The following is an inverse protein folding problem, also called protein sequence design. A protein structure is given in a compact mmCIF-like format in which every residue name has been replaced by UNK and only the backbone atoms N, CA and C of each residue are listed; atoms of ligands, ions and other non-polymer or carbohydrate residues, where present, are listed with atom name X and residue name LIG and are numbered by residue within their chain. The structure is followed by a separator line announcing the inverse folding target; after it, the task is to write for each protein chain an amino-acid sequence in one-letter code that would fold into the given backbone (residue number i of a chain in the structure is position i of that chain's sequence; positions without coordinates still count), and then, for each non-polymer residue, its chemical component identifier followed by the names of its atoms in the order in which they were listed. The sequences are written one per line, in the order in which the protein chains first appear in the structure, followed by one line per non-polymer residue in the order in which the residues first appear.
data_IF_250373310997
#
_entry.id   IF_250373310997
#
_cell.length_a   1.000
_cell.length_b   1.000
_cell.length_c   1.000
_cell.angle_alpha   90.00
_cell.angle_beta   90.00
_cell.angle_gamma   90.00
#
_symmetry.space_group_name_H-M   'P 1'
#
loop_
_entity.id
_entity.type
_entity.pdbx_description
1 polymer ?
#
# COMPACT_ATOMS: atom_id res chain seq x y z
N UNK A 1 30.69 14.84 -2.38
CA UNK A 1 29.82 14.31 -3.49
C UNK A 1 28.41 15.05 -2.62
N UNK A 2 27.69 15.79 -3.34
CA UNK A 2 26.42 16.44 -2.93
C UNK A 2 25.51 15.82 -3.06
N UNK A 3 24.89 16.01 -1.53
CA UNK A 3 23.27 15.05 -1.84
C UNK A 3 22.47 15.71 -3.03
N UNK A 4 21.49 14.62 -3.26
CA UNK A 4 20.31 15.07 -4.03
C UNK A 4 19.01 15.49 -2.93
N UNK A 5 19.04 16.51 -3.40
CA UNK A 5 17.57 16.87 -2.56
C UNK A 5 16.41 16.64 -3.34
N UNK A 6 15.10 15.86 -2.86
CA UNK A 6 14.17 15.20 -3.77
C UNK A 6 13.07 15.95 -2.38
N UNK A 7 12.50 16.70 -3.25
CA UNK A 7 10.96 16.92 -2.29
C UNK A 7 9.40 16.25 -2.85
N UNK A 8 8.92 15.86 -2.12
CA UNK A 8 7.82 14.88 -2.22
C UNK A 8 6.42 15.17 -1.25
N UNK A 9 5.77 15.54 -2.69
CA UNK A 9 4.32 16.43 -1.87
C UNK A 9 3.03 15.08 -2.17
N UNK A 10 2.67 15.07 -0.99
CA UNK A 10 1.67 14.10 -0.50
C UNK A 10 1.97 13.00 0.20
N UNK A 11 1.45 13.28 1.93
CA UNK A 11 1.38 12.27 3.02
C UNK A 11 0.55 10.79 2.68
N UNK A 12 -0.04 10.33 1.25
CA UNK A 12 -0.69 9.20 1.26
C UNK A 12 0.09 8.01 1.51
N UNK A 13 -0.34 6.70 1.22
CA UNK A 13 0.49 5.78 0.65
C UNK A 13 1.90 6.19 0.04
N UNK A 14 1.43 6.14 -0.83
CA UNK A 14 2.24 6.38 -2.16
C UNK A 14 3.57 7.04 -1.49
N UNK A 15 3.38 8.47 -1.32
CA UNK A 15 4.20 9.09 -1.10
C UNK A 15 5.16 8.93 0.09
N UNK A 16 4.16 8.34 1.11
CA UNK A 16 5.28 7.75 2.56
C UNK A 16 6.38 6.51 2.32
N UNK A 17 5.70 5.37 0.92
CA UNK A 17 6.51 4.50 0.73
C UNK A 17 7.49 4.99 -0.08
N UNK A 18 7.08 6.07 -0.96
CA UNK A 18 8.39 6.55 -1.64
C UNK A 18 9.66 7.29 -1.10
N UNK A 19 9.21 7.82 -0.01
CA UNK A 19 10.26 8.80 0.94
C UNK A 19 10.83 7.84 1.86
N UNK A 20 10.21 6.70 2.44
CA UNK A 20 11.01 5.66 2.88
C UNK A 20 11.89 5.01 1.98
N UNK A 21 11.80 4.40 0.67
CA UNK A 21 12.28 3.92 -0.04
C UNK A 21 14.09 5.14 -0.78
N UNK A 22 13.19 6.31 -0.78
CA UNK A 22 14.50 6.71 -0.91
C UNK A 22 15.46 7.45 0.01
N UNK A 23 14.97 7.15 1.04
CA UNK A 23 16.07 7.68 2.49
C UNK A 23 17.03 6.57 2.17
N UNK A 24 16.83 5.42 1.73
CA UNK A 24 17.64 4.50 1.66
C UNK A 24 18.78 4.82 0.71
N UNK A 25 18.78 5.43 -0.22
CA UNK A 25 19.85 6.34 -0.98
C UNK A 25 20.35 7.53 -0.53
N UNK A 26 21.51 8.20 -1.29
CA UNK A 26 22.28 9.24 -1.02
C UNK A 26 21.68 10.26 -1.21
N UNK A 27 19.96 10.05 -0.62
CA UNK A 27 19.73 11.70 -1.13
C UNK A 27 18.32 12.67 0.30
N UNK A 28 19.02 13.56 0.11
CA UNK A 28 17.82 14.81 1.35
C UNK A 28 16.25 14.56 0.87
N UNK A 29 15.43 13.80 1.54
CA UNK A 29 14.23 14.38 1.44
C UNK A 29 13.34 15.08 2.03
N UNK A 30 12.14 15.58 1.71
CA UNK A 30 11.30 16.44 2.15
C UNK A 30 9.97 16.12 1.60
N UNK A 31 9.16 15.49 2.82
CA UNK A 31 7.96 15.08 2.58
C UNK A 31 6.95 15.87 2.92
N UNK A 32 6.21 17.04 1.85
CA UNK A 32 5.38 18.08 2.50
C UNK A 32 4.08 17.29 2.64
N UNK A 33 3.24 17.29 3.25
CA UNK A 33 2.04 17.15 3.75
C UNK A 33 1.47 18.02 4.30
N UNK A 34 0.12 17.64 4.09
CA UNK A 34 -1.12 18.99 4.41
C UNK A 34 -1.36 18.83 6.05
N UNK A 35 -2.58 18.65 6.74
CA UNK A 35 -2.86 18.80 8.08
C UNK A 35 -3.02 17.14 8.05
N UNK A 36 -2.20 16.56 7.64
CA UNK A 36 -2.06 15.15 7.70
C UNK A 36 -2.04 13.75 8.90
N UNK A 37 -1.67 14.49 9.55
CA UNK A 37 -1.69 14.29 11.25
C UNK A 37 -2.38 14.62 12.07
N UNK A 38 -3.52 14.91 11.67
CA UNK A 38 -4.97 15.26 12.55
C UNK A 38 -5.73 14.10 12.13
N UNK A 39 -5.79 13.54 11.36
CA UNK A 39 -6.43 12.45 11.03
C UNK A 39 -6.18 10.85 10.35
N UNK A 40 -5.63 10.39 11.13
CA UNK A 40 -4.96 9.00 11.01
C UNK A 40 -5.96 7.83 10.85
N UNK A 41 -7.11 8.14 11.53
CA UNK A 41 -7.93 7.09 11.33
C UNK A 41 -8.54 6.70 10.00
N UNK A 42 -8.52 5.66 9.42
CA UNK A 42 -9.33 5.47 7.95
C UNK A 42 -9.81 4.15 7.82
N UNK A 43 -11.24 3.94 7.57
CA UNK A 43 -11.47 2.51 7.48
C UNK A 43 -11.27 1.99 5.99
N UNK A 44 -10.39 2.78 5.16
CA UNK A 44 -10.18 1.68 3.93
C UNK A 44 -8.83 0.92 4.18
N UNK A 45 -9.12 -0.08 3.39
CA UNK A 45 -8.18 -1.15 3.57
C UNK A 45 -7.58 -1.33 1.63
N UNK A 46 -6.92 -1.74 1.65
CA UNK A 46 -6.19 -2.21 0.60
C UNK A 46 -5.34 -3.71 0.31
N UNK A 47 -5.48 -3.99 -0.94
CA UNK A 47 -4.68 -5.50 -1.09
C UNK A 47 -3.67 -5.11 -1.69
N UNK A 48 -2.20 -5.24 -0.73
CA UNK A 48 -1.22 -6.37 -1.58
C UNK A 48 -0.70 -7.16 -1.75
N UNK A 49 -0.32 -7.41 -2.87
CA UNK A 49 0.69 -8.56 -3.60
C UNK A 49 1.42 -9.03 -2.97
N UNK A 50 1.59 -10.69 -2.71
CA UNK A 50 2.91 -10.81 -2.28
C UNK A 50 4.02 -10.09 -2.40
N UNK A 51 4.39 -10.06 -3.36
CA UNK A 51 5.61 -9.02 -4.46
C UNK A 51 5.76 -8.10 -4.00
N UNK A 52 4.74 -7.83 -3.46
CA UNK A 52 4.62 -5.85 -3.24
C UNK A 52 4.67 -5.69 -1.44
N UNK A 53 4.26 -6.91 -1.05
CA UNK A 53 4.88 -7.12 0.62
C UNK A 53 6.11 -7.50 0.67
N UNK A 54 6.61 -8.08 -0.36
CA UNK A 54 8.48 -8.61 0.21
C UNK A 54 9.01 -6.68 -0.08
N UNK A 55 8.34 -6.24 -1.45
CA UNK A 55 8.84 -5.01 -1.26
C UNK A 55 8.84 -4.30 -0.25
N UNK A 56 7.75 -3.79 0.13
CA UNK A 56 7.73 -3.65 1.92
C UNK A 56 8.80 -3.91 2.83
N UNK A 57 9.01 -5.62 2.98
CA UNK A 57 9.65 -6.36 3.70
C UNK A 57 10.77 -5.93 3.83
N UNK A 58 11.56 -5.57 2.42
CA UNK A 58 13.11 -5.08 2.07
C UNK A 58 13.61 -3.74 2.62
N UNK A 59 11.88 -3.02 2.75
CA UNK A 59 12.25 -1.78 3.32
C UNK A 59 12.27 -1.63 5.23
N UNK A 60 12.41 -3.29 5.75
CA UNK A 60 11.93 -2.97 7.01
C UNK A 60 10.66 -2.19 7.77
N UNK A 61 9.33 -2.53 6.79
CA UNK A 61 8.33 -1.49 7.09
C UNK A 61 7.12 -2.90 7.80
N UNK A 62 7.26 -4.14 6.89
CA UNK A 62 6.70 -5.12 7.22
C UNK A 62 6.22 -5.44 8.40
N UNK A 63 7.62 -5.67 9.69
CA UNK A 63 6.99 -5.50 10.80
C UNK A 63 6.35 -4.97 11.56
N UNK A 64 6.39 -3.52 11.50
CA UNK A 64 4.61 -2.96 11.63
C UNK A 64 3.91 -3.36 11.27
N UNK A 65 3.59 -3.29 10.32
CA UNK A 65 2.43 -4.10 9.69
C UNK A 65 1.77 -5.54 10.28
N UNK A 66 2.38 -6.44 10.56
CA UNK A 66 2.05 -7.55 11.14
C UNK A 66 0.88 -7.70 11.65
N UNK A 67 0.44 -7.02 12.91
CA UNK A 67 -0.34 -7.01 13.16
C UNK A 67 -1.60 -6.39 12.70
N UNK A 68 -1.86 -5.75 11.72
CA UNK A 68 -2.50 -4.87 10.67
C UNK A 68 -3.27 -5.96 9.40
N UNK A 69 -2.25 -6.90 9.27
CA UNK A 69 -2.46 -7.76 7.90
C UNK A 69 -3.33 -8.99 7.82
N UNK A 70 -3.81 -9.40 7.11
CA UNK A 70 -4.78 -10.55 6.87
C UNK A 70 -4.77 -11.06 5.69
N UNK A 71 -4.17 -12.60 5.51
CA UNK A 71 -3.98 -13.08 4.35
C UNK A 71 -5.08 -13.37 4.25
N UNK A 72 -5.42 -13.27 2.60
CA UNK A 72 -6.76 -13.40 1.34
C UNK A 72 -6.08 -14.40 0.65
N UNK A 73 -6.87 -15.28 0.74
CA UNK A 73 -6.55 -16.40 -0.55
C UNK A 73 -7.63 -16.40 -1.17
N UNK A 74 -8.47 -15.68 -1.24
CA UNK A 74 -9.47 -15.43 -2.19
C UNK A 74 -10.37 -14.10 -2.73
N UNK A 75 -10.00 -13.73 -4.03
CA UNK A 75 -10.56 -12.40 -3.93
C UNK A 75 -11.41 -12.92 -5.31
N UNK A 76 -12.96 -12.14 -5.16
CA UNK A 76 -13.88 -11.82 -5.60
C UNK A 76 -14.44 -10.46 -6.28
N UNK A 77 -14.41 -10.34 -7.56
CA UNK A 77 -15.11 -8.76 -8.24
C UNK A 77 -16.38 -9.01 -8.70
N UNK A 78 -17.02 -8.48 -7.88
CA UNK A 78 -18.73 -8.33 -8.33
C UNK A 78 -19.26 -7.08 -8.86
N UNK A 79 -20.18 -7.12 -9.78
CA UNK A 79 -20.87 -5.83 -10.61
C UNK A 79 -21.88 -5.78 -10.35
N UNK A 80 -23.24 -5.23 -9.96
CA UNK A 80 -24.41 -4.72 -9.75
C UNK A 80 -24.76 -4.90 -11.52
N UNK A 81 -25.55 -5.73 -11.75
CA UNK A 81 -26.93 -5.63 -12.70
C UNK A 81 -27.84 -5.06 -12.67
N UNK A 82 -28.33 -4.31 -13.59
CA UNK A 82 -29.86 -3.80 -13.32
C UNK A 82 -30.59 -4.91 -13.00
N UNK A 83 -31.67 -4.61 -11.99
CA UNK A 83 -32.63 -5.16 -11.67
C UNK A 83 -32.48 -6.65 -11.31
N UNK A 84 -31.05 -6.98 -11.08
CA UNK A 84 -31.10 -8.22 -10.56
C UNK A 84 -29.62 -8.11 -9.20
N UNK A 85 -29.39 -9.18 -8.88
CA UNK A 85 -28.40 -9.60 -8.24
C UNK A 85 -26.98 -9.61 -8.10
N UNK A 86 -25.72 -8.78 -7.49
CA UNK A 86 -24.30 -8.72 -7.54
C UNK A 86 -24.07 -10.04 -8.88
N UNK A 87 -23.29 -9.61 -9.61
CA UNK A 87 -22.77 -10.74 -10.61
C UNK A 87 -21.50 -10.66 -10.49
N UNK A 88 -20.72 -12.32 -10.11
CA UNK A 88 -19.35 -11.95 -10.37
C UNK A 88 -18.73 -11.92 -11.50
N UNK A 89 -17.90 -11.03 -11.47
CA UNK A 89 -16.80 -10.65 -12.44
C UNK A 89 -15.70 -11.46 -12.97
N UNK A 90 -15.15 -11.74 -11.22
CA UNK A 90 -13.66 -11.90 -11.63
C UNK A 90 -13.72 -12.86 -10.36
N UNK A 91 -12.36 -13.67 -10.13
CA UNK A 91 -12.12 -14.02 -9.19
C UNK A 91 -10.40 -14.60 -9.04
N UNK A 92 -9.53 -13.86 -8.14
CA UNK A 92 -8.23 -14.68 -7.76
C UNK A 92 -7.57 -15.47 -6.84
N UNK A 93 -7.52 -16.59 -6.87
CA UNK A 93 -7.68 -17.66 -5.71
C UNK A 93 -6.03 -18.34 -5.47
N UNK A 94 -5.80 -17.96 -4.53
CA UNK A 94 -4.04 -18.51 -4.24
C UNK A 94 -4.31 -19.63 -3.26
N UNK A 95 -5.56 -20.23 -3.50
CA UNK A 95 -5.10 -21.92 -2.60
C UNK A 95 -4.30 -22.56 -3.08
N UNK A 96 -4.11 -22.50 -4.64
CA UNK A 96 -3.26 -23.54 -5.30
C UNK A 96 -1.92 -23.28 -5.62
N UNK A 97 -1.17 -22.14 -5.21
CA UNK A 97 0.03 -20.92 -5.17
C UNK A 97 0.71 -21.64 -3.82
N UNK A 98 2.09 -22.00 -4.24
CA UNK A 98 3.19 -22.63 -2.86
C UNK A 98 4.38 -21.80 -3.52
#
# INVERSE_FOLDING_TARGET
MKKQKICIIGGGLTGLVTAISLSKLNCSIDLITGNAMQNLKSNRTIAVSENNFDFLNKLNISESLKREVWTCSIMKLYTEIKNEKFSKIFELNNENKQ
#
